data_IF_690706121933
#
_entry.id   IF_690706121933
#
_cell.length_a   1.000
_cell.length_b   1.000
_cell.length_c   1.000
_cell.angle_alpha   90.00
_cell.angle_beta   90.00
_cell.angle_gamma   90.00
#
_symmetry.space_group_name_H-M   'P 1'
#
loop_
_entity.id
_entity.type
_entity.pdbx_description
1 polymer ?
#
# COMPACT_ATOMS: atom_id res chain seq x y z
N UNK A 1 16.28 -7.71 -13.81
CA UNK A 1 17.03 -7.22 -12.13
C UNK A 1 16.93 -5.96 -12.21
N UNK A 2 16.41 -5.44 -11.04
CA UNK A 2 15.83 -4.50 -10.32
C UNK A 2 16.94 -4.31 -9.04
N UNK A 3 17.47 -2.40 -8.97
CA UNK A 3 18.24 -2.11 -7.64
C UNK A 3 17.55 -1.54 -6.70
N UNK A 4 17.02 -1.75 -5.83
CA UNK A 4 16.89 -0.82 -4.43
C UNK A 4 17.19 0.07 -3.71
N UNK A 5 17.39 0.97 -3.54
CA UNK A 5 17.71 1.95 -2.59
C UNK A 5 18.14 1.19 -0.94
N UNK A 6 16.64 0.57 -0.50
CA UNK A 6 16.36 0.33 0.76
C UNK A 6 16.46 -1.11 0.54
N UNK A 7 16.39 -1.84 0.00
CA UNK A 7 15.67 -3.17 -0.05
C UNK A 7 17.18 -4.21 -1.20
N UNK A 8 17.97 -3.67 -1.76
CA UNK A 8 18.95 -3.96 -2.42
C UNK A 8 18.80 -4.22 -4.26
N UNK A 9 19.50 -5.63 -3.71
CA UNK A 9 18.92 -6.24 -5.72
C UNK A 9 17.92 -6.79 -5.41
N UNK A 10 16.86 -6.90 -6.27
CA UNK A 10 15.52 -7.59 -6.64
C UNK A 10 15.23 -8.10 -8.10
N UNK A 11 14.51 -8.55 -8.68
CA UNK A 11 13.63 -8.44 -9.70
C UNK A 11 11.85 -7.99 -9.80
N UNK A 12 12.02 -7.80 -11.35
CA UNK A 12 10.93 -7.05 -11.35
C UNK A 12 10.32 -8.42 -11.93
N UNK A 13 8.27 -9.33 -12.05
CA UNK A 13 8.37 -10.00 -12.07
C UNK A 13 7.03 -9.84 -12.06
N UNK A 14 6.70 -10.46 -13.73
CA UNK A 14 5.12 -10.71 -13.74
C UNK A 14 4.07 -12.13 -13.56
N UNK A 15 3.05 -11.47 -13.16
CA UNK A 15 2.47 -12.66 -12.64
C UNK A 15 1.17 -12.46 -13.00
N UNK A 16 0.07 -13.68 -13.40
CA UNK A 16 -0.94 -13.69 -14.21
C UNK A 16 -2.25 -13.64 -13.25
N UNK A 17 -1.89 -13.13 -12.01
CA UNK A 17 -2.82 -12.56 -10.46
C UNK A 17 -2.60 -13.59 -9.21
N UNK A 18 -3.01 -12.29 -8.10
CA UNK A 18 -2.44 -12.65 -7.07
C UNK A 18 -1.85 -14.08 -6.06
N UNK A 19 -2.75 -14.96 -6.63
CA UNK A 19 -3.05 -16.53 -6.22
C UNK A 19 -1.17 -16.93 -6.95
N UNK A 20 -1.27 -17.09 -8.16
CA UNK A 20 -0.04 -17.27 -9.45
C UNK A 20 0.74 -16.26 -8.27
N UNK A 21 1.55 -15.33 -7.77
CA UNK A 21 2.31 -14.75 -7.07
C UNK A 21 2.63 -15.66 -5.61
N UNK A 22 1.36 -15.90 -5.21
CA UNK A 22 1.51 -16.47 -3.24
C UNK A 22 2.45 -17.94 -4.19
N UNK A 23 1.56 -18.47 -4.77
CA UNK A 23 2.30 -20.22 -5.28
C UNK A 23 3.80 -19.85 -5.63
N UNK A 24 3.65 -18.81 -6.70
CA UNK A 24 5.44 -19.22 -7.53
C UNK A 24 6.42 -18.74 -5.71
N UNK A 25 6.11 -17.18 -4.59
CA UNK A 25 7.03 -17.01 -3.54
C UNK A 25 6.99 -18.74 -3.02
N UNK A 26 6.70 -18.94 -2.53
CA UNK A 26 5.82 -19.83 -1.53
C UNK A 26 6.77 -21.33 -2.28
N UNK A 27 6.77 -21.66 -3.08
CA UNK A 27 8.01 -22.47 -4.01
C UNK A 27 9.12 -21.82 -3.82
N UNK A 28 9.09 -20.90 -4.12
CA UNK A 28 10.73 -19.78 -3.99
C UNK A 28 11.35 -20.47 -2.46
N UNK A 29 10.58 -20.07 -1.62
CA UNK A 29 10.94 -20.09 -0.07
C UNK A 29 11.15 -21.27 0.25
N UNK A 30 10.00 -22.09 -0.29
CA UNK A 30 10.22 -23.69 0.16
C UNK A 30 11.45 -24.55 -0.46
N UNK A 31 12.01 -24.62 -1.53
CA UNK A 31 12.59 -25.36 -2.59
C UNK A 31 13.75 -24.59 -3.01
N UNK A 32 13.87 -23.49 -2.57
CA UNK A 32 15.53 -22.85 -3.04
C UNK A 32 16.03 -22.26 -1.01
N UNK A 33 15.21 -21.75 0.16
CA UNK A 33 15.55 -21.14 1.04
C UNK A 33 15.62 -20.06 1.05
N UNK A 34 15.03 -19.13 0.36
CA UNK A 34 14.89 -17.53 -0.05
C UNK A 34 14.08 -17.45 1.09
N UNK A 35 14.58 -16.48 1.42
CA UNK A 35 13.99 -14.97 2.67
C UNK A 35 13.96 -14.14 1.44
N UNK A 36 12.29 -13.99 0.78
CA UNK A 36 11.54 -13.09 -0.14
C UNK A 36 10.64 -11.70 0.54
N UNK A 37 11.21 -10.85 -0.09
CA UNK A 37 10.11 -9.48 0.84
C UNK A 37 9.73 -8.85 -1.08
N UNK A 38 8.53 -9.29 -0.67
CA UNK A 38 7.64 -8.70 -2.42
C UNK A 38 6.79 -7.47 -1.91
N UNK A 39 7.49 -6.55 -3.18
CA UNK A 39 6.70 -5.24 -2.57
C UNK A 39 5.56 -4.65 -3.96
N UNK A 40 4.85 -3.39 -3.56
CA UNK A 40 4.01 -3.48 -4.74
C UNK A 40 4.70 -3.15 -5.86
N UNK A 41 3.72 -2.86 -7.22
CA UNK A 41 4.32 -2.57 -8.51
C UNK A 41 4.27 -1.41 -8.38
N UNK A 42 4.94 -1.09 -8.92
CA UNK A 42 5.32 0.39 -9.02
C UNK A 42 4.97 0.85 -10.50
N UNK A 43 4.89 1.93 -11.30
CA UNK A 43 4.76 2.82 -11.74
C UNK A 43 6.27 3.57 -12.24
N UNK A 44 6.50 3.99 -13.39
CA UNK A 44 7.72 5.09 -13.53
C UNK A 44 7.10 6.29 -13.85
N UNK A 45 7.20 7.37 -12.90
CA UNK A 45 6.74 8.72 -12.86
C UNK A 45 7.89 9.61 -13.15
N UNK A 46 7.27 10.68 -13.80
CA UNK A 46 7.85 12.06 -14.09
C UNK A 46 8.07 13.04 -13.51
N UNK A 47 9.07 13.77 -12.88
CA UNK A 47 8.88 14.60 -11.54
C UNK A 47 9.66 15.87 -12.57
N UNK A 48 8.99 16.96 -12.58
CA UNK A 48 9.89 18.57 -12.91
C UNK A 48 10.08 19.25 -11.38
N UNK A 49 11.51 19.50 -11.27
CA UNK A 49 11.70 20.07 -10.44
C UNK A 49 11.42 21.58 -10.66
N UNK A 50 11.60 22.12 -9.41
CA UNK A 50 11.82 23.97 -9.61
C UNK A 50 12.78 24.61 -10.21
N UNK A 51 13.92 23.75 -10.23
CA UNK A 51 14.73 23.94 -11.17
C UNK A 51 14.67 23.76 -12.80
N UNK A 52 13.73 23.77 -13.08
CA UNK A 52 13.30 23.26 -14.56
C UNK A 52 14.05 21.94 -15.04
N UNK A 53 14.14 21.23 -14.47
CA UNK A 53 15.04 19.83 -14.64
C UNK A 53 13.86 18.53 -14.63
N UNK A 54 13.82 18.06 -15.45
CA UNK A 54 12.92 16.58 -15.69
C UNK A 54 13.56 15.18 -14.98
N UNK A 55 13.13 14.66 -13.88
CA UNK A 55 13.85 13.27 -13.77
C UNK A 55 12.94 12.10 -13.71
N UNK A 56 12.93 11.04 -13.99
CA UNK A 56 12.29 9.73 -14.06
C UNK A 56 12.61 8.54 -12.76
N UNK A 57 12.05 9.04 -11.67
CA UNK A 57 11.59 7.76 -10.02
C UNK A 57 10.33 7.18 -10.75
N UNK A 58 11.46 5.75 -10.48
CA UNK A 58 10.75 4.21 -9.97
C UNK A 58 9.98 3.53 -8.96
N UNK A 59 10.32 5.09 -8.04
CA UNK A 59 9.52 4.30 -6.40
C UNK A 59 9.54 5.53 -5.87
N UNK A 60 8.54 5.54 -4.74
CA UNK A 60 8.25 6.75 -4.19
C UNK A 60 9.02 6.66 -3.19
N UNK A 61 10.18 6.48 -2.93
CA UNK A 61 11.20 6.42 -2.00
C UNK A 61 12.42 7.15 -2.62
N UNK A 62 12.18 7.30 -4.10
CA UNK A 62 13.12 7.95 -4.84
C UNK A 62 12.52 9.84 -4.96
N UNK A 63 11.50 9.99 -4.82
CA UNK A 63 11.06 11.57 -5.01
C UNK A 63 11.83 12.44 -3.92
N UNK A 64 11.93 13.34 -4.99
CA UNK A 64 12.80 14.43 -3.92
C UNK A 64 12.12 14.93 -2.99
N UNK A 65 12.49 16.01 -2.10
CA UNK A 65 11.95 17.06 -1.37
C UNK A 65 11.13 17.61 -2.11
N UNK A 66 9.32 17.13 -1.22
CA UNK A 66 8.08 18.30 -1.79
C UNK A 66 8.19 19.61 -2.16
N UNK A 67 9.16 20.28 -1.47
CA UNK A 67 9.40 21.93 -1.62
C UNK A 67 10.31 22.18 -3.05
N UNK A 68 10.61 21.40 -3.60
CA UNK A 68 11.69 21.27 -4.73
C UNK A 68 10.86 20.61 -6.37
N UNK A 69 9.66 19.91 -6.02
CA UNK A 69 8.92 19.62 -6.77
C UNK A 69 7.41 20.47 -7.42
N UNK A 70 7.90 20.82 -8.88
CA UNK A 70 6.76 21.41 -9.40
C UNK A 70 5.52 20.69 -9.62
N UNK A 71 5.73 19.67 -10.40
CA UNK A 71 4.79 18.93 -11.09
C UNK A 71 5.71 17.46 -11.05
N UNK A 72 4.09 16.68 -10.89
CA UNK A 72 4.69 15.04 -11.30
C UNK A 72 3.31 14.59 -11.74
N UNK A 73 3.67 13.98 -12.78
CA UNK A 73 3.15 13.03 -14.05
C UNK A 73 3.42 11.95 -13.78
N UNK A 74 2.05 10.81 -13.70
CA UNK A 74 2.19 9.47 -13.70
C UNK A 74 1.79 8.89 -15.18
N UNK A 75 1.80 7.36 -15.79
CA UNK A 75 1.77 6.64 -16.90
C UNK A 75 -0.21 7.13 -16.89
N UNK A 76 -0.77 7.32 -18.39
CA UNK A 76 -2.04 6.80 -18.44
C UNK A 76 -2.22 5.75 -19.22
N UNK A 77 -3.60 4.65 -19.30
CA UNK A 77 -3.51 4.26 -20.38
C UNK A 77 -5.19 4.45 -20.96
N UNK A 78 -5.27 4.17 -22.32
CA UNK A 78 -6.41 3.69 -22.62
C UNK A 78 -6.82 2.68 -22.87
N UNK A 79 -8.42 2.01 -21.94
CA UNK A 79 -8.27 0.73 -22.29
C UNK A 79 -9.36 0.60 -22.81
N UNK A 80 -9.88 -0.90 -23.41
CA UNK A 80 -11.13 -1.34 -23.38
C UNK A 80 -11.70 -2.43 -23.04
N UNK A 81 -12.52 -2.61 -22.70
CA UNK A 81 -12.79 -3.45 -21.86
C UNK A 81 -14.44 -4.27 -22.11
N UNK A 82 -14.37 -5.61 -22.96
CA UNK A 82 -15.47 -6.01 -23.81
C UNK A 82 -16.16 -7.18 -22.62
N UNK A 83 -17.54 -6.96 -22.17
CA UNK A 83 -18.91 -7.48 -20.95
C UNK A 83 -20.32 -7.90 -21.81
N UNK A 84 -20.57 -8.85 -21.17
CA UNK A 84 -22.06 -9.01 -21.34
C UNK A 84 -23.34 -7.70 -20.72
N UNK A 85 -23.84 -7.31 -21.63
CA UNK A 85 -24.97 -5.86 -21.39
C UNK A 85 -24.99 -5.48 -20.20
N UNK A 86 -25.36 -6.67 -19.51
CA UNK A 86 -25.96 -6.97 -17.91
C UNK A 86 -24.77 -6.41 -16.95
N UNK A 87 -23.68 -6.35 -16.98
CA UNK A 87 -22.41 -6.44 -16.08
C UNK A 87 -22.48 -4.33 -16.93
N UNK A 88 -22.92 -4.01 -17.92
CA UNK A 88 -22.05 -2.56 -18.14
C UNK A 88 -22.30 -1.63 -17.13
N UNK A 89 -23.16 -1.66 -16.08
CA UNK A 89 -22.95 -0.71 -14.85
C UNK A 89 -21.53 -0.57 -14.16
N UNK A 90 -21.81 -2.17 -13.32
CA UNK A 90 -20.84 -2.18 -12.53
C UNK A 90 -19.28 -1.81 -13.10
N UNK A 91 -19.22 -2.30 -14.52
CA UNK A 91 -18.04 -2.45 -14.80
C UNK A 91 -17.33 -0.88 -15.22
N UNK A 92 -18.75 0.11 -15.59
CA UNK A 92 -18.33 1.70 -15.17
C UNK A 92 -18.22 2.03 -13.73
N UNK A 93 -18.94 1.60 -13.11
CA UNK A 93 -18.55 1.67 -11.49
C UNK A 93 -16.88 1.40 -10.98
N UNK A 94 -16.65 0.24 -11.77
CA UNK A 94 -15.58 -0.02 -11.29
C UNK A 94 -13.99 0.89 -11.75
N UNK A 95 -14.31 1.35 -12.82
CA UNK A 95 -13.29 2.65 -13.67
C UNK A 95 -13.24 3.42 -13.04
N UNK A 96 -14.91 4.23 -12.55
CA UNK A 96 -14.55 5.29 -11.81
C UNK A 96 -14.27 5.14 -10.58
N UNK A 97 -13.89 4.15 -10.17
CA UNK A 97 -13.07 3.77 -8.63
C UNK A 97 -12.18 3.89 -8.99
N UNK A 98 -11.71 3.61 -9.82
CA UNK A 98 -9.91 3.41 -10.57
C UNK A 98 -9.56 4.56 -10.85
N UNK A 99 -9.66 6.08 -10.48
CA UNK A 99 -9.87 7.20 -11.08
C UNK A 99 -10.05 7.32 -12.84
N UNK A 100 -11.01 6.00 -13.25
CA UNK A 100 -11.09 6.05 -14.79
C UNK A 100 -12.16 6.98 -15.69
N UNK A 101 -12.02 7.16 -16.68
CA UNK A 101 -12.77 8.00 -16.98
C UNK A 101 -13.44 7.09 -18.37
N UNK A 102 -14.62 7.08 -18.33
CA UNK A 102 -15.54 6.53 -19.80
C UNK A 102 -15.14 7.43 -21.19
N UNK A 103 -14.61 6.71 -21.91
CA UNK A 103 -14.71 7.56 -23.53
C UNK A 103 -15.96 7.33 -24.34
N UNK A 104 -15.80 5.99 -24.39
CA UNK A 104 -16.94 5.57 -25.33
C UNK A 104 -17.41 4.36 -25.02
N UNK A 105 -18.92 3.76 -25.42
CA UNK A 105 -19.54 2.98 -24.91
C UNK A 105 -20.50 2.31 -26.34
N UNK A 106 -20.33 1.20 -26.89
CA UNK A 106 -21.06 0.78 -28.39
C UNK A 106 -21.43 -0.89 -27.60
N UNK A 107 -22.28 -0.84 -28.12
CA UNK A 107 -23.08 -2.20 -28.20
C UNK A 107 -22.75 -2.58 -29.73
N UNK A 108 -22.60 -4.40 -29.09
CA UNK A 108 -22.48 -5.08 -30.32
C UNK A 108 -23.17 -6.67 -30.19
N UNK A 109 -24.44 -6.89 -30.55
CA UNK A 109 -24.79 -7.75 -30.25
C UNK A 109 -25.55 -7.86 -28.97
N UNK A 110 -25.38 -8.80 -28.24
CA UNK A 110 -24.81 -8.55 -26.79
C UNK A 110 -23.93 -8.64 -25.43
N UNK A 111 -22.83 -7.71 -26.41
CA UNK A 111 -22.09 -7.19 -25.73
C UNK A 111 -21.68 -5.97 -25.97
N UNK A 112 -21.45 -4.81 -24.87
CA UNK A 112 -21.07 -3.68 -24.69
C UNK A 112 -19.38 -3.55 -24.79
N UNK A 113 -18.48 -2.67 -25.54
CA UNK A 113 -17.24 -2.20 -25.89
C UNK A 113 -17.17 -0.97 -24.73
N UNK A 114 -16.50 -0.81 -23.68
CA UNK A 114 -16.85 0.50 -22.80
C UNK A 114 -14.95 0.91 -23.50
N UNK A 115 -15.29 2.05 -23.96
CA UNK A 115 -13.19 2.82 -23.90
C UNK A 115 -13.51 3.36 -22.34
N UNK A 116 -12.58 3.49 -21.95
CA UNK A 116 -12.22 4.08 -20.69
C UNK A 116 -10.58 4.92 -20.89
N UNK A 117 -10.59 5.64 -20.04
CA UNK A 117 -8.67 5.86 -20.24
C UNK A 117 -8.94 5.92 -18.48
N UNK A 118 -7.67 5.68 -18.12
CA UNK A 118 -6.94 5.22 -16.50
C UNK A 118 -5.60 5.76 -15.94
N UNK A 119 -5.32 6.12 -15.01
CA UNK A 119 -4.02 6.01 -14.64
C UNK A 119 -3.37 4.78 -14.22
N UNK A 120 -2.44 4.24 -14.98
CA UNK A 120 -1.75 2.69 -14.90
C UNK A 120 -1.94 2.28 -13.47
N UNK A 121 -1.41 2.98 -12.19
CA UNK A 121 -1.18 3.07 -11.25
C UNK A 121 -2.23 2.06 -10.35
N UNK A 122 -3.54 2.61 -10.67
CA UNK A 122 -4.60 2.61 -9.76
C UNK A 122 -5.47 0.71 -10.58
N UNK A 123 -4.28 0.31 -11.34
CA UNK A 123 -5.09 -0.98 -12.64
C UNK A 123 -4.07 -2.43 -12.15
N UNK A 124 -2.34 -1.53 -11.61
CA UNK A 124 -1.62 -2.94 -11.40
C UNK A 124 -2.20 -3.99 -10.21
N UNK A 125 -2.83 -3.74 -9.25
CA UNK A 125 -2.97 -4.72 -8.47
C UNK A 125 -3.88 -5.80 -8.39
N UNK A 126 -4.78 -5.00 -8.62
CA UNK A 126 -6.47 -5.65 -8.30
C UNK A 126 -7.38 -5.20 -9.53
N UNK A 127 -7.18 -4.43 -10.21
CA UNK A 127 -8.10 -4.58 -11.32
C UNK A 127 -8.77 -5.17 -12.10
N UNK A 128 -7.75 -6.05 -12.28
CA UNK A 128 -8.48 -7.43 -13.19
C UNK A 128 -8.88 -8.61 -12.30
N UNK A 129 -8.59 -8.86 -11.62
CA UNK A 129 -9.48 -9.47 -10.26
C UNK A 129 -10.58 -9.27 -10.01
N UNK A 130 -11.20 -7.63 -9.72
CA UNK A 130 -12.24 -7.24 -9.28
C UNK A 130 -12.99 -7.32 -10.57
N UNK A 131 -12.67 -7.03 -12.01
CA UNK A 131 -13.46 -7.17 -13.19
C UNK A 131 -13.79 -8.61 -13.87
N UNK A 132 -13.18 -9.65 -12.95
CA UNK A 132 -13.46 -11.18 -13.53
C UNK A 132 -14.63 -11.30 -12.30
N UNK A 133 -14.59 -10.70 -11.16
CA UNK A 133 -15.60 -10.96 -9.92
C UNK A 133 -16.85 -10.23 -10.58
N UNK A 134 -16.90 -8.74 -10.70
CA UNK A 134 -17.94 -8.17 -10.43
C UNK A 134 -18.95 -8.49 -12.40
N UNK A 135 -17.79 -8.90 -13.03
CA UNK A 135 -18.59 -9.54 -14.77
C UNK A 135 -18.99 -11.41 -14.91
N UNK A 136 -18.48 -12.12 -13.29
CA UNK A 136 -18.91 -13.38 -12.98
C UNK A 136 -17.93 -14.33 -14.37
N UNK A 137 -16.64 -13.56 -14.43
CA UNK A 137 -15.65 -14.46 -15.26
C UNK A 137 -15.62 -13.18 -16.90
N UNK A 138 -16.59 -13.44 -17.03
CA UNK A 138 -16.65 -12.63 -18.75
C UNK A 138 -16.35 -11.84 -19.04
N UNK A 139 -15.69 -9.86 -18.22
CA UNK A 139 -15.22 -9.53 -18.66
C UNK A 139 -14.06 -9.40 -19.21
N UNK A 140 -13.40 -9.24 -20.28
CA UNK A 140 -11.93 -8.84 -21.23
C UNK A 140 -11.23 -7.88 -20.39
N UNK A 141 -10.05 -7.51 -21.09
CA UNK A 141 -9.73 -5.88 -20.79
C UNK A 141 -8.20 -6.17 -21.50
N UNK A 142 -8.17 -5.09 -22.26
CA UNK A 142 -7.04 -4.74 -22.96
C UNK A 142 -6.90 -3.28 -22.88
N UNK A 143 -5.27 -2.99 -22.75
CA UNK A 143 -4.84 -1.54 -22.91
C UNK A 143 -3.74 -1.53 -23.65
N UNK A 144 -3.59 -0.22 -23.83
CA UNK A 144 -2.46 0.91 -24.60
C UNK A 144 -1.86 1.64 -23.58
N UNK A 145 -0.55 2.26 -23.59
CA UNK A 145 -0.43 3.60 -22.68
C UNK A 145 -0.59 4.82 -23.94
N UNK A 146 -1.13 5.91 -22.75
CA UNK A 146 -1.75 6.82 -23.49
C UNK A 146 -0.78 7.88 -22.70
N UNK A 147 0.57 7.89 -22.37
CA UNK A 147 1.31 8.74 -21.82
C UNK A 147 1.64 9.41 -20.81
N UNK A 148 2.24 10.22 -20.63
CA UNK A 148 2.00 10.91 -18.99
C UNK A 148 0.74 12.38 -19.03
N UNK A 149 0.78 12.15 -17.88
CA UNK A 149 -0.13 13.17 -17.25
C UNK A 149 0.10 14.06 -15.76
N UNK A 150 -0.54 14.94 -15.66
CA UNK A 150 0.13 15.85 -14.45
C UNK A 150 -0.65 15.76 -13.84
N UNK A 151 -0.96 14.81 -12.40
CA UNK A 151 -1.67 14.70 -11.50
C UNK A 151 -1.23 15.53 -10.17
N UNK A 152 -2.05 15.69 -9.33
CA UNK A 152 -2.25 15.86 -7.80
C UNK A 152 -1.48 14.70 -7.24
N UNK A 153 -0.74 14.27 -7.26
CA UNK A 153 0.22 13.04 -6.37
C UNK A 153 1.13 13.37 -5.62
N UNK A 154 0.79 12.60 -3.92
CA UNK A 154 1.92 12.84 -2.89
C UNK A 154 2.33 11.64 -2.39
N UNK A 155 3.16 11.41 -1.86
CA UNK A 155 3.91 10.28 -1.26
C UNK A 155 3.21 10.58 0.04
N UNK A 156 3.00 9.10 0.38
CA UNK A 156 2.28 8.59 1.31
C UNK A 156 3.57 7.75 2.19
N UNK A 157 4.24 8.29 3.41
CA UNK A 157 4.66 7.76 3.99
C UNK A 157 4.31 6.57 5.21
N UNK A 158 4.87 5.51 5.67
CA UNK A 158 4.58 4.88 6.81
C UNK A 158 5.56 4.41 7.70
N UNK A 159 4.56 4.89 8.69
CA UNK A 159 5.87 5.17 10.24
C UNK A 159 5.48 3.49 11.43
N UNK A 160 6.60 3.14 11.73
CA UNK A 160 6.99 2.10 12.44
C UNK A 160 7.19 2.50 14.17
N UNK A 161 6.68 2.68 14.71
CA UNK A 161 7.44 3.15 15.93
C UNK A 161 8.33 4.52 15.94
N UNK A 162 7.53 5.47 15.22
CA UNK A 162 8.55 6.63 14.77
C UNK A 162 9.39 6.82 13.78
N UNK A 163 9.56 5.45 13.41
CA UNK A 163 10.79 5.62 12.26
C UNK A 163 9.88 4.89 10.71
N UNK A 164 10.34 5.68 9.82
CA UNK A 164 10.28 6.17 8.92
C UNK A 164 10.52 4.22 7.70
N UNK A 165 9.57 3.57 6.96
CA UNK A 165 9.77 2.43 6.32
C UNK A 165 9.54 2.66 5.07
N UNK A 166 10.54 3.28 4.15
CA UNK A 166 10.62 4.08 3.10
C UNK A 166 10.41 2.60 1.74
N UNK A 167 10.56 1.08 2.29
CA UNK A 167 10.23 0.41 1.17
C UNK A 167 8.59 0.10 1.58
N UNK A 168 7.35 0.24 2.38
CA UNK A 168 6.23 0.54 2.35
C UNK A 168 5.49 2.05 1.56
N UNK A 169 6.68 2.81 1.42
CA UNK A 169 5.98 4.25 0.68
C UNK A 169 5.89 4.35 -0.13
N UNK A 170 4.34 4.69 -0.95
CA UNK A 170 4.08 4.94 -2.03
C UNK A 170 3.69 6.24 -2.90
N UNK A 171 3.14 6.24 -3.76
CA UNK A 171 2.32 7.41 -4.48
C UNK A 171 1.43 7.08 -4.54
N UNK A 172 0.69 8.10 -4.54
CA UNK A 172 -0.96 8.01 -4.58
C UNK A 172 -1.54 9.55 -4.82
N UNK A 173 -2.89 9.81 -5.70
CA UNK A 173 -3.62 10.93 -6.06
C UNK A 173 -4.29 11.39 -4.64
N UNK A 174 -4.01 12.36 -4.02
CA UNK A 174 -4.01 13.46 -2.94
C UNK A 174 -5.92 13.02 -2.33
N UNK A 175 -6.67 13.15 -3.63
CA UNK A 175 -8.10 12.32 -2.88
C UNK A 175 -8.31 11.37 -2.46
N UNK A 176 -7.36 9.89 -2.71
CA UNK A 176 -7.28 8.64 -2.06
C UNK A 176 -6.37 8.28 -1.02
N UNK A 177 -4.66 9.46 -1.09
CA UNK A 177 -4.21 9.27 -0.12
C UNK A 177 -4.22 9.03 1.28
N UNK A 178 -5.59 10.06 1.77
CA UNK A 178 -6.37 9.35 3.05
C UNK A 178 -6.29 8.53 3.48
N UNK A 179 -7.44 7.27 2.60
CA UNK A 179 -8.51 6.15 2.78
C UNK A 179 -7.38 5.08 2.71
N UNK A 180 -6.07 5.15 1.47
CA UNK A 180 -4.87 4.42 1.62
C UNK A 180 -4.37 4.59 2.80
N UNK A 181 -3.69 5.40 3.50
CA UNK A 181 -3.19 5.49 4.61
C UNK A 181 -3.74 4.37 5.70
N UNK A 182 -4.86 4.92 5.96
CA UNK A 182 -6.14 4.27 7.03
C UNK A 182 -5.65 3.14 7.11
N UNK A 183 -6.40 2.74 5.50
CA UNK A 183 -6.17 1.29 5.35
C UNK A 183 -5.39 0.36 5.53
N UNK A 184 -4.24 0.97 4.94
CA UNK A 184 -3.00 0.31 5.21
C UNK A 184 -2.37 0.63 6.53
N UNK A 185 -2.90 1.24 7.57
CA UNK A 185 -2.23 1.43 9.10
C UNK A 185 -3.07 0.51 9.86
N UNK A 186 -3.94 0.13 9.42
CA UNK A 186 -5.06 -0.79 10.30
C UNK A 186 -4.65 -2.29 9.10
N UNK A 187 -4.40 -2.44 8.36
CA UNK A 187 -4.02 -4.03 7.86
C UNK A 187 -2.95 -4.12 8.48
N UNK A 188 -1.71 -3.60 8.58
CA UNK A 188 -0.59 -3.79 9.45
C UNK A 188 -0.34 -3.68 10.74
N UNK A 189 -1.43 -3.44 11.28
CA UNK A 189 -1.97 -3.81 12.81
C UNK A 189 -1.88 -5.03 13.32
N UNK A 190 -2.46 -5.72 12.03
CA UNK A 190 -2.86 -7.03 11.88
C UNK A 190 -1.73 -8.13 11.65
N UNK A 191 -0.99 -7.71 11.11
CA UNK A 191 0.54 -7.86 10.29
C UNK A 191 1.56 -8.03 11.78
N UNK A 192 2.04 -6.84 11.78
CA UNK A 192 3.05 -6.70 12.76
C UNK A 192 2.75 -6.98 13.97
N UNK A 193 3.88 -8.13 14.63
CA UNK A 193 3.21 -8.65 16.17
C UNK A 193 3.42 -7.66 17.01
N UNK A 194 2.66 -7.96 18.29
CA UNK A 194 2.87 -6.94 19.17
C UNK A 194 3.73 -6.85 20.15
N UNK A 195 5.01 -5.59 20.63
CA UNK A 195 5.93 -5.87 21.53
C UNK A 195 5.91 -5.65 23.15
N UNK A 196 6.58 -5.82 23.85
CA UNK A 196 6.59 -5.48 24.88
C UNK A 196 6.61 -3.99 25.64
N UNK A 197 6.53 -3.40 24.29
CA UNK A 197 6.14 -1.32 24.38
C UNK A 197 4.75 -1.85 23.28
N UNK A 198 4.74 -0.22 23.67
CA UNK A 198 3.70 0.20 22.59
C UNK A 198 4.26 0.35 21.08
N UNK A 199 3.79 0.13 19.82
CA UNK A 199 3.75 0.59 18.51
C UNK A 199 2.86 0.84 18.07
N UNK A 200 3.41 2.34 17.32
CA UNK A 200 2.78 3.53 16.87
C UNK A 200 2.92 3.10 15.36
N UNK A 201 1.86 2.98 14.73
CA UNK A 201 2.04 2.60 13.48
C UNK A 201 0.92 3.92 12.75
N UNK A 202 1.71 4.35 11.42
CA UNK A 202 1.09 5.73 11.00
C UNK A 202 1.39 6.07 9.78
N UNK A 203 0.79 6.42 8.95
CA UNK A 203 0.62 7.22 7.95
C UNK A 203 0.70 8.63 7.69
N UNK A 204 1.59 9.45 6.53
CA UNK A 204 1.83 10.60 6.37
C UNK A 204 1.58 11.01 5.44
N UNK A 205 1.60 12.12 4.84
CA UNK A 205 1.97 13.09 3.21
C UNK A 205 2.57 14.17 3.73
N UNK A 206 3.95 14.60 3.35
CA UNK A 206 4.88 15.58 3.35
C UNK A 206 5.15 15.85 5.55
N UNK A 207 5.36 14.83 5.97
CA UNK A 207 5.21 14.84 7.17
C UNK A 207 4.08 15.22 8.33
N UNK A 208 3.13 15.74 7.61
CA UNK A 208 2.18 15.71 8.22
C UNK A 208 1.14 14.14 8.72
N UNK A 209 1.12 13.73 9.42
CA UNK A 209 0.37 12.35 9.80
C UNK A 209 -1.47 12.49 9.24
N UNK A 210 -2.30 11.23 8.91
CA UNK A 210 -3.60 11.81 8.45
C UNK A 210 -3.96 10.17 8.72
N UNK A 211 -2.91 9.09 8.96
CA UNK A 211 -3.58 8.05 9.67
C UNK A 211 -2.83 7.62 10.89
N UNK A 212 -3.58 7.10 11.83
CA UNK A 212 -2.78 6.55 12.90
C UNK A 212 -3.35 5.00 13.63
N UNK A 213 -2.57 3.81 13.91
CA UNK A 213 -2.84 3.12 14.56
C UNK A 213 -1.96 2.39 15.82
N UNK A 214 -2.70 2.25 16.90
CA UNK A 214 -1.65 1.73 18.05
C UNK A 214 -1.54 0.01 17.66
N UNK A 215 -0.63 -0.57 18.44
CA UNK A 215 -0.24 -1.87 19.08
C UNK A 215 -0.31 -1.64 20.46
N UNK A 216 -1.11 -2.13 20.92
CA UNK A 216 -0.57 -2.43 22.98
C UNK A 216 0.49 -3.23 22.87
N UNK A 217 1.53 -2.80 24.19
CA UNK A 217 1.94 -3.71 25.03
C UNK A 217 1.84 -4.83 25.51
N UNK A 218 2.41 -5.77 24.87
CA UNK A 218 2.21 -7.35 26.16
C UNK A 218 2.63 -6.62 27.43
N UNK A 219 1.30 -7.05 28.33
CA UNK A 219 1.34 -7.02 29.84
C UNK A 219 1.08 -8.33 30.32
N UNK A 220 2.32 -8.34 31.55
CA UNK A 220 2.21 -8.88 32.12
C UNK A 220 1.22 -8.75 33.39
N UNK A 221 0.23 -9.39 33.64
CA UNK A 221 -0.22 -8.86 35.00
C UNK A 221 0.73 -9.15 36.40
N UNK A 222 0.88 -8.18 37.05
CA UNK A 222 1.58 -8.23 37.69
C UNK A 222 1.35 -8.07 39.22
N UNK A 223 -0.36 -7.75 38.95
CA UNK A 223 -0.98 -7.43 40.34
C UNK A 223 -2.24 -9.00 40.90
N UNK A 224 -1.56 -9.88 40.08
CA UNK A 224 -2.98 -10.88 40.79
C UNK A 224 -2.23 -11.73 41.99
N UNK A 225 -0.75 -11.62 42.60
CA UNK A 225 -0.38 -11.94 43.50
C UNK A 225 -0.57 -11.09 45.14
N UNK A 226 -0.83 -9.69 44.47
CA UNK A 226 -1.64 -9.06 45.54
C UNK A 226 -2.74 -8.70 45.98
N UNK A 227 -2.65 -9.46 47.41
CA UNK A 227 -3.97 -9.09 48.51
C UNK A 227 -4.89 -7.78 48.27
N UNK A 228 -6.34 -8.16 47.89
CA UNK A 228 -7.48 -7.36 47.51
C UNK A 228 -7.32 -5.86 48.59
N UNK A 229 -6.61 -5.66 49.07
CA UNK A 229 -6.80 -4.86 49.65
C UNK A 229 -5.50 -3.31 49.72
N UNK A 230 -4.67 -3.26 48.95
CA UNK A 230 -3.58 -2.48 48.86
C UNK A 230 -3.57 -1.84 47.52
N UNK A 231 -4.65 -0.58 47.23
CA UNK A 231 -4.96 -0.13 46.39
C UNK A 231 -3.42 0.72 45.85
N UNK A 232 -2.91 1.58 46.68
CA UNK A 232 -1.67 2.12 47.10
C UNK A 232 0.09 1.20 46.27
N UNK A 233 0.00 0.02 46.73
CA UNK A 233 0.81 -0.84 46.19
C UNK A 233 0.47 -1.64 44.75
N UNK A 234 -0.71 -1.41 44.46
CA UNK A 234 -0.87 -2.03 43.19
C UNK A 234 -0.93 -1.19 42.16
N UNK A 235 -1.03 0.84 42.18
CA UNK A 235 -1.05 1.56 41.81
C UNK A 235 1.02 1.66 41.59
N UNK A 236 1.76 1.67 42.68
CA UNK A 236 2.68 2.20 42.26
C UNK A 236 3.76 0.60 41.70
N UNK A 237 3.57 -0.56 41.74
CA UNK A 237 3.67 -1.68 41.15
C UNK A 237 3.48 -1.31 39.22
N UNK A 238 2.09 -1.01 38.96
CA UNK A 238 1.27 -0.69 37.81
C UNK A 238 2.15 0.66 37.16
N UNK A 239 2.47 1.55 38.30
CA UNK A 239 3.73 2.69 37.38
C UNK A 239 4.96 2.38 37.16
N UNK A 240 5.45 1.42 38.11
CA UNK A 240 6.96 0.90 37.44
C UNK A 240 6.73 0.52 36.19
N UNK A 241 5.92 -0.75 36.03
CA UNK A 241 5.51 -1.31 34.99
C UNK A 241 5.89 -0.61 33.48
N UNK A 242 4.76 0.52 33.55
CA UNK A 242 5.01 1.64 33.12
C UNK A 242 5.85 2.61 32.78
N UNK A 243 6.36 2.77 33.43
CA UNK A 243 7.93 3.44 33.47
C UNK A 243 8.84 2.18 32.77
N UNK A 244 8.82 1.42 32.91
CA UNK A 244 9.91 0.29 32.38
C UNK A 244 9.56 0.07 30.54
N UNK A 245 8.07 -0.28 30.27
CA UNK A 245 7.98 -0.09 29.01
C UNK A 245 7.68 1.29 28.58
N UNK A 246 8.01 2.32 28.42
CA UNK A 246 8.23 3.61 28.38
C UNK A 246 9.74 3.80 28.08
N UNK A 247 10.49 2.85 29.02
CA UNK A 247 12.14 3.22 28.48
C UNK A 247 12.49 1.90 27.31
N UNK A 248 11.83 0.85 27.28
CA UNK A 248 11.50 -0.11 26.38
C UNK A 248 11.51 0.24 25.10
N UNK A 249 10.63 1.40 25.17
CA UNK A 249 10.28 1.85 23.96
C UNK A 249 11.14 2.84 23.17
N UNK A 250 12.49 3.76 23.79
CA UNK A 250 13.17 4.21 23.49
C UNK A 250 14.37 3.73 22.87
N UNK A 251 14.79 2.07 22.95
CA UNK A 251 15.91 1.31 22.52
C UNK A 251 14.86 0.33 21.71
N UNK A 252 14.14 -0.23 21.54
CA UNK A 252 13.30 -0.98 20.97
C UNK A 252 13.06 -0.75 19.29
N UNK A 253 13.68 -1.82 18.81
CA UNK A 253 13.86 -1.91 17.20
C UNK A 253 12.31 -3.00 17.30
N UNK A 254 11.30 -2.87 16.03
CA UNK A 254 10.60 -3.40 15.29
C UNK A 254 10.75 -4.43 14.56
N UNK A 255 10.74 -5.41 14.97
CA UNK A 255 11.11 -6.05 13.37
C UNK A 255 10.03 -6.19 12.35
N UNK A 256 9.78 -5.88 11.20
CA UNK A 256 9.12 -6.05 10.54
C UNK A 256 8.88 -6.88 9.54
N UNK A 257 8.11 -8.40 9.68
CA UNK A 257 7.88 -9.38 8.95
C UNK A 257 7.44 -9.21 7.24
N UNK A 258 8.37 -9.84 6.53
CA UNK A 258 7.97 -9.80 5.09
C UNK A 258 6.56 -9.60 4.70
N UNK A 259 5.74 -10.63 5.16
CA UNK A 259 4.10 -10.15 5.17
C UNK A 259 3.31 -8.68 5.41
N UNK A 260 4.22 -7.79 6.00
CA UNK A 260 4.01 -6.41 6.28
C UNK A 260 4.23 -5.81 4.83
N UNK A 261 4.83 -5.97 3.75
CA UNK A 261 4.95 -5.22 2.60
C UNK A 261 4.08 -6.05 1.42
N UNK A 262 3.40 -7.34 1.77
CA UNK A 262 2.46 -7.94 1.18
C UNK A 262 0.99 -7.70 1.35
N UNK A 263 0.81 -6.82 2.66
CA UNK A 263 -0.38 -5.84 3.16
C UNK A 263 -0.77 -4.92 2.12
N UNK A 264 0.42 -4.57 1.43
CA UNK A 264 0.20 -3.45 0.67
C UNK A 264 -0.42 -3.65 -1.02
N UNK A 265 -0.14 -5.41 -0.96
CA UNK A 265 -0.63 -5.86 -2.02
C UNK A 265 -2.06 -6.18 -2.20
N UNK A 266 -2.63 -6.91 -1.23
CA UNK A 266 -4.30 -6.70 -0.95
C UNK A 266 -4.60 -5.69 -0.35
N UNK A 267 -5.91 -5.22 -2.07
CA UNK A 267 -6.64 -4.34 -1.40
C UNK A 267 -7.96 -5.39 -1.39
N UNK A 268 -8.65 -4.74 0.06
CA UNK A 268 -10.21 -5.69 0.21
C UNK A 268 -11.34 -4.84 -0.72
#
# INVERSE_FOLDING_TARGET
PENSPVLGFGVRIGFLGMLHMDIIRERLEREYDLDLVVTNPSTDYQVTLTSGEEIDIKSASSLPDVAKVTEIREPWINGEIVVPTDYVGAVIQLVVSKRGRQKNLSYIDERALISFEAPLANLLTDFYDQLKSVTSGYGSFNYELSGYRAEDLVRVDFYVAGEIVDALSVMAHRSEAQSLGRETVKKLKDVIPRQNFQVALQAAIGGRFIAREDLSAYRKDVTTGLYGGDVSRKKKVLAKQAKGKKRMKRFGKVDIPSEAFTVMLRRD
#
